data_IF_761402940520
#
_entry.id   IF_761402940520
#
_cell.length_a   1.000
_cell.length_b   1.000
_cell.length_c   1.000
_cell.angle_alpha   90.00
_cell.angle_beta   90.00
_cell.angle_gamma   90.00
#
_symmetry.space_group_name_H-M   'P 1'
#
loop_
_entity.id
_entity.type
_entity.pdbx_description
1 polymer ?
#
# COMPACT_ATOMS: atom_id res chain seq x y z
N UNK A 1 -20.68 -67.52 -28.04
CA UNK A 1 -20.14 -66.69 -26.84
C UNK A 1 -21.74 -66.06 -26.73
N UNK A 2 -22.33 -66.40 -24.92
CA UNK A 2 -23.59 -66.13 -24.09
C UNK A 2 -23.65 -64.71 -24.57
N UNK A 3 -25.23 -64.38 -25.01
CA UNK A 3 -25.71 -62.86 -25.41
C UNK A 3 -24.99 -61.82 -23.78
N UNK A 4 -25.25 -62.05 -23.00
CA UNK A 4 -24.73 -61.52 -21.48
C UNK A 4 -23.30 -60.70 -21.89
N UNK A 5 -21.85 -61.64 -22.53
CA UNK A 5 -20.78 -61.75 -22.32
C UNK A 5 -20.97 -60.38 -24.13
N UNK A 6 -21.64 -60.46 -24.48
CA UNK A 6 -21.87 -59.07 -25.66
C UNK A 6 -21.73 -58.23 -25.43
N UNK A 7 -22.84 -57.75 -24.21
CA UNK A 7 -23.67 -56.70 -23.88
C UNK A 7 -22.54 -55.96 -22.65
N UNK A 8 -21.70 -56.91 -21.90
CA UNK A 8 -20.43 -56.45 -20.82
C UNK A 8 -19.15 -55.83 -21.85
N UNK A 9 -19.26 -56.73 -22.96
CA UNK A 9 -17.71 -56.15 -23.67
C UNK A 9 -18.27 -54.67 -24.29
N UNK A 10 -19.73 -54.54 -24.90
CA UNK A 10 -20.11 -53.27 -25.01
C UNK A 10 -20.24 -52.11 -24.08
N UNK A 11 -20.17 -52.59 -23.16
CA UNK A 11 -20.53 -51.47 -22.01
C UNK A 11 -18.75 -51.10 -21.58
N UNK A 12 -18.43 -51.94 -21.62
CA UNK A 12 -16.46 -51.67 -21.24
C UNK A 12 -15.69 -51.23 -22.27
N UNK A 13 -16.70 -51.28 -23.66
CA UNK A 13 -15.72 -50.76 -25.12
C UNK A 13 -16.13 -49.15 -24.97
N UNK A 14 -17.95 -48.84 -24.38
CA UNK A 14 -18.37 -47.56 -23.94
C UNK A 14 -17.81 -46.57 -22.69
N UNK A 15 -17.13 -47.52 -22.00
CA UNK A 15 -16.73 -47.41 -20.68
C UNK A 15 -15.25 -46.84 -21.18
N UNK A 16 -14.87 -47.30 -21.62
CA UNK A 16 -13.22 -46.99 -22.02
C UNK A 16 -13.21 -45.80 -23.42
N UNK A 17 -14.39 -46.08 -24.29
CA UNK A 17 -14.16 -44.73 -25.42
C UNK A 17 -14.71 -43.47 -24.54
N UNK A 18 -15.80 -43.33 -23.42
CA UNK A 18 -15.67 -42.23 -22.56
C UNK A 18 -15.10 -41.83 -22.19
N UNK A 19 -14.22 -42.64 -21.36
CA UNK A 19 -13.05 -42.25 -20.56
C UNK A 19 -11.99 -41.81 -21.16
N UNK A 20 -11.70 -41.82 -22.36
CA UNK A 20 -10.45 -41.38 -23.26
C UNK A 20 -10.72 -40.40 -24.36
N UNK A 21 -12.91 -40.07 -24.17
CA UNK A 21 -13.16 -38.84 -25.01
C UNK A 21 -12.84 -37.83 -23.76
N UNK A 22 -13.41 -38.24 -22.67
CA UNK A 22 -13.08 -37.03 -21.21
C UNK A 22 -11.57 -36.60 -21.26
N UNK A 23 -11.17 -37.64 -21.14
CA UNK A 23 -9.27 -37.24 -21.11
C UNK A 23 -9.05 -36.48 -22.63
N UNK A 24 -9.23 -36.51 -23.23
CA UNK A 24 -8.76 -35.63 -24.60
C UNK A 24 -9.50 -34.13 -24.43
N UNK A 25 -10.74 -33.66 -23.72
CA UNK A 25 -11.68 -32.86 -23.65
C UNK A 25 -10.55 -31.39 -23.85
N UNK A 26 -9.78 -31.60 -22.69
CA UNK A 26 -9.09 -30.46 -22.31
C UNK A 26 -7.35 -29.74 -24.11
N UNK A 27 -7.64 -30.85 -24.37
CA UNK A 27 -6.49 -30.47 -25.47
C UNK A 27 -7.45 -30.07 -26.66
N UNK A 28 -8.35 -30.44 -27.20
CA UNK A 28 -9.58 -30.10 -27.93
C UNK A 28 -9.71 -29.12 -27.81
N UNK A 29 -10.33 -28.82 -26.37
CA UNK A 29 -10.62 -27.32 -25.97
C UNK A 29 -9.28 -26.20 -26.25
N UNK A 30 -8.26 -26.48 -25.59
CA UNK A 30 -6.84 -25.87 -26.09
C UNK A 30 -6.57 -25.82 -27.50
N UNK A 31 -6.96 -26.87 -28.26
CA UNK A 31 -6.81 -26.63 -30.05
C UNK A 31 -7.47 -25.56 -30.49
N UNK A 32 -8.67 -25.73 -30.48
CA UNK A 32 -10.05 -24.72 -30.60
C UNK A 32 -9.70 -23.25 -30.07
N UNK A 33 -8.93 -23.13 -29.09
CA UNK A 33 -8.66 -21.87 -28.57
C UNK A 33 -7.72 -21.00 -29.21
N UNK A 34 -6.64 -22.37 -29.30
CA UNK A 34 -5.28 -21.74 -30.08
C UNK A 34 -5.98 -21.31 -31.55
N UNK A 35 -6.49 -21.92 -32.38
CA UNK A 35 -6.96 -21.64 -33.51
C UNK A 35 -7.82 -19.77 -33.49
N UNK A 36 -8.73 -20.13 -32.43
CA UNK A 36 -9.45 -18.55 -32.38
C UNK A 36 -8.23 -17.42 -31.78
N UNK A 37 -7.68 -17.91 -31.34
CA UNK A 37 -6.42 -16.66 -30.78
C UNK A 37 -5.44 -16.55 -31.78
N UNK A 38 -5.33 -17.21 -32.68
CA UNK A 38 -4.58 -17.22 -34.52
C UNK A 38 -4.95 -16.23 -34.98
N UNK A 39 -6.64 -16.27 -34.74
CA UNK A 39 -8.00 -15.61 -36.09
C UNK A 39 -7.96 -14.46 -35.41
N UNK A 40 -7.54 -14.37 -33.92
CA UNK A 40 -8.08 -12.78 -33.28
C UNK A 40 -9.31 -13.05 -32.68
N UNK A 41 -9.93 -13.74 -32.83
CA UNK A 41 -11.05 -14.05 -32.05
C UNK A 41 -10.64 -14.04 -30.39
N UNK A 42 -10.28 -13.02 -29.80
CA UNK A 42 -9.54 -13.26 -28.24
C UNK A 42 -10.83 -13.55 -26.88
N UNK A 43 -12.11 -12.96 -27.44
CA UNK A 43 -13.16 -13.47 -26.56
C UNK A 43 -13.32 -15.25 -26.33
N UNK A 44 -13.73 -15.81 -27.35
CA UNK A 44 -13.96 -16.73 -28.18
C UNK A 44 -12.58 -17.59 -27.36
N UNK A 45 -11.12 -17.51 -27.59
CA UNK A 45 -10.22 -18.25 -27.38
C UNK A 45 -10.06 -17.84 -26.16
N UNK A 46 -10.02 -17.34 -25.20
CA UNK A 46 -10.23 -17.40 -23.66
C UNK A 46 -10.85 -18.50 -23.21
N UNK A 47 -12.47 -18.12 -23.40
CA UNK A 47 -13.59 -19.12 -23.17
C UNK A 47 -12.96 -20.87 -23.17
N UNK A 48 -12.67 -21.03 -24.10
CA UNK A 48 -12.10 -22.47 -24.46
C UNK A 48 -10.61 -22.72 -23.71
N UNK A 49 -10.13 -21.68 -23.47
CA UNK A 49 -8.69 -21.93 -22.44
C UNK A 49 -8.96 -22.15 -21.28
N UNK A 50 -10.39 -21.26 -20.86
CA UNK A 50 -10.64 -21.16 -19.54
C UNK A 50 -11.32 -22.56 -19.76
N UNK A 51 -12.32 -23.77 -20.55
CA UNK A 51 -12.05 -24.84 -19.98
C UNK A 51 -11.17 -25.63 -20.12
N UNK A 52 -9.93 -25.77 -20.88
CA UNK A 52 -8.91 -26.38 -20.89
C UNK A 52 -8.52 -26.52 -19.52
N UNK A 53 -7.94 -24.84 -19.10
CA UNK A 53 -7.29 -25.15 -17.56
C UNK A 53 -8.10 -25.73 -16.45
N UNK A 54 -9.70 -25.50 -16.53
CA UNK A 54 -10.45 -26.37 -15.69
C UNK A 54 -10.47 -27.67 -15.77
N UNK A 55 -10.78 -28.20 -16.45
CA UNK A 55 -10.26 -29.19 -17.24
C UNK A 55 -9.11 -30.24 -16.47
N UNK A 56 -8.07 -29.35 -16.36
CA UNK A 56 -6.69 -29.64 -16.26
C UNK A 56 -5.90 -28.70 -15.45
N UNK A 57 -6.01 -28.06 -14.52
CA UNK A 57 -5.42 -27.43 -13.98
C UNK A 57 -4.08 -27.13 -13.63
N UNK A 58 -3.42 -28.45 -13.59
CA UNK A 58 -2.05 -28.63 -13.46
C UNK A 58 -1.26 -28.05 -14.78
N UNK A 59 -1.79 -28.42 -16.25
CA UNK A 59 -1.20 -27.89 -17.64
C UNK A 59 -0.78 -26.23 -17.45
N UNK A 60 0.87 -26.36 -17.22
CA UNK A 60 0.99 -24.75 -17.27
C UNK A 60 0.83 -24.14 -18.86
N UNK A 61 0.99 -24.87 -19.79
CA UNK A 61 0.19 -24.26 -20.99
C UNK A 61 -1.06 -23.89 -21.31
N UNK A 62 -2.09 -24.41 -20.49
CA UNK A 62 -3.23 -24.08 -20.48
C UNK A 62 -3.25 -23.16 -19.84
N UNK A 63 -2.85 -22.76 -19.03
CA UNK A 63 -3.17 -21.48 -17.88
C UNK A 63 -2.18 -20.27 -18.41
N UNK A 64 -0.96 -20.54 -19.14
CA UNK A 64 -0.04 -19.68 -19.68
C UNK A 64 -1.41 -18.83 -21.12
N UNK A 65 -1.64 -19.52 -22.07
CA UNK A 65 -2.59 -19.30 -22.69
C UNK A 65 -3.90 -18.62 -22.76
N UNK A 66 -4.41 -18.97 -21.25
CA UNK A 66 -5.54 -18.37 -20.83
C UNK A 66 -5.20 -17.20 -20.64
N UNK A 67 -4.26 -16.98 -19.55
CA UNK A 67 -3.72 -15.78 -18.53
C UNK A 67 -3.35 -14.38 -20.42
N UNK A 68 -2.59 -15.21 -21.46
CA UNK A 68 -2.31 -14.58 -22.57
C UNK A 68 -3.89 -14.13 -23.09
N UNK A 69 -4.65 -14.94 -23.47
CA UNK A 69 -5.58 -14.54 -23.76
C UNK A 69 -6.37 -13.45 -23.39
N UNK A 70 -6.35 -13.07 -21.95
CA UNK A 70 -6.69 -12.02 -21.45
C UNK A 70 -6.51 -10.76 -21.27
N UNK A 71 -5.28 -10.41 -22.00
CA UNK A 71 -4.39 -9.41 -22.16
C UNK A 71 -4.50 -9.37 -23.37
N UNK A 72 -5.70 -9.55 -24.09
CA UNK A 72 -5.91 -8.75 -25.80
C UNK A 72 -7.39 -8.77 -25.09
N UNK A 73 -7.87 -9.07 -24.25
CA UNK A 73 -9.55 -8.41 -24.19
C UNK A 73 -9.51 -6.98 -23.18
N UNK A 74 -11.05 -6.56 -23.60
CA UNK A 74 -10.91 -4.67 -22.94
C UNK A 74 -11.09 -5.42 -21.18
N UNK A 75 -10.47 -4.75 -20.26
CA UNK A 75 -10.78 -4.96 -18.79
C UNK A 75 -11.98 -4.79 -18.53
N UNK A 76 -13.03 -6.02 -18.47
CA UNK A 76 -13.94 -6.20 -17.39
C UNK A 76 -13.86 -6.37 -16.04
N UNK A 77 -14.66 -6.29 -14.95
CA UNK A 77 -15.00 -6.82 -14.33
C UNK A 77 -14.83 -8.25 -13.77
N UNK A 78 -15.64 -8.92 -14.42
CA UNK A 78 -15.44 -10.52 -14.02
C UNK A 78 -13.73 -10.88 -15.00
N UNK A 79 -13.29 -10.11 -16.15
CA UNK A 79 -12.21 -10.57 -16.40
C UNK A 79 -10.92 -9.88 -15.20
N UNK A 80 -11.31 -9.04 -14.90
CA UNK A 80 -10.09 -8.85 -14.11
C UNK A 80 -10.34 -9.63 -12.51
N UNK A 81 -11.53 -10.30 -11.84
CA UNK A 81 -11.49 -10.93 -10.60
C UNK A 81 -10.81 -12.58 -10.84
N UNK A 82 -10.95 -12.50 -12.44
CA UNK A 82 -10.06 -14.32 -12.85
C UNK A 82 -8.56 -14.04 -12.69
N UNK A 83 -8.11 -12.72 -13.49
CA UNK A 83 -6.88 -12.36 -13.14
C UNK A 83 -6.22 -12.41 -12.26
N UNK A 84 -7.29 -11.67 -11.18
CA UNK A 84 -6.67 -11.65 -9.79
C UNK A 84 -6.68 -13.03 -8.89
N UNK A 85 -7.60 -13.56 -9.17
CA UNK A 85 -7.56 -14.83 -9.33
C UNK A 85 -6.19 -15.82 -9.02
N UNK A 86 -5.86 -15.14 -10.83
CA UNK A 86 -4.68 -15.98 -11.23
C UNK A 86 -3.25 -15.19 -10.13
N UNK A 87 -3.51 -14.06 -9.91
CA UNK A 87 -2.45 -13.32 -9.72
C UNK A 87 -1.92 -13.61 -7.98
N UNK A 88 -3.04 -14.11 -7.25
CA UNK A 88 -2.91 -14.77 -5.83
C UNK A 88 -2.54 -16.33 -6.02
N UNK A 89 -2.59 -17.19 -6.86
CA UNK A 89 -1.97 -18.21 -7.08
C UNK A 89 -0.96 -18.52 -6.60
N UNK A 90 -0.06 -19.56 -5.84
CA UNK A 90 0.76 -19.39 -4.86
C UNK A 90 1.98 -20.24 -6.00
N UNK A 91 1.52 -20.75 -6.87
CA UNK A 91 2.21 -21.66 -8.06
C UNK A 91 2.59 -20.24 -8.99
N UNK A 92 3.91 -20.08 -8.80
CA UNK A 92 4.57 -19.24 -9.55
C UNK A 92 4.98 -19.77 -10.82
N UNK A 93 4.06 -20.46 -11.46
CA UNK A 93 4.11 -20.53 -12.93
C UNK A 93 4.06 -19.50 -13.56
N UNK A 94 4.75 -19.97 -15.24
CA UNK A 94 5.03 -18.99 -16.10
C UNK A 94 3.66 -18.18 -16.52
N UNK A 95 2.23 -18.76 -16.47
CA UNK A 95 0.82 -18.28 -16.47
C UNK A 95 0.53 -16.94 -15.17
N UNK A 96 1.24 -17.61 -14.39
CA UNK A 96 0.89 -16.53 -13.00
C UNK A 96 1.47 -15.33 -13.45
N UNK A 97 2.88 -15.39 -13.51
CA UNK A 97 3.79 -13.85 -13.64
C UNK A 97 3.17 -13.25 -15.48
N UNK A 98 2.48 -14.07 -16.22
CA UNK A 98 2.10 -13.22 -17.18
C UNK A 98 0.67 -12.61 -16.52
N UNK A 99 -0.08 -13.62 -16.22
CA UNK A 99 -1.12 -12.65 -15.53
C UNK A 99 -0.88 -11.46 -14.10
N UNK A 100 0.11 -11.52 -13.08
CA UNK A 100 0.29 -10.54 -12.52
C UNK A 100 0.76 -9.21 -13.74
N UNK A 101 1.62 -9.63 -14.57
CA UNK A 101 2.12 -8.17 -15.81
C UNK A 101 0.69 -7.74 -16.46
N UNK A 102 -0.11 -8.11 -16.45
CA UNK A 102 -1.45 -8.24 -17.34
C UNK A 102 -2.17 -7.47 -16.19
N UNK A 103 -2.35 -7.82 -15.22
CA UNK A 103 -3.14 -6.55 -14.07
C UNK A 103 -2.55 -5.59 -13.96
N UNK A 104 -0.71 -5.47 -13.29
CA UNK A 104 -0.28 -4.73 -13.81
C UNK A 104 -0.37 -3.50 -14.66
N UNK A 105 -0.69 -3.86 -16.05
CA UNK A 105 -0.65 -2.98 -17.25
C UNK A 105 -1.91 -2.48 -17.05
N UNK A 106 -3.04 -3.53 -16.64
CA UNK A 106 -4.51 -2.67 -16.90
C UNK A 106 -4.75 -1.71 -15.51
N UNK A 107 -4.12 -2.09 -14.19
CA UNK A 107 -4.31 -1.45 -13.40
C UNK A 107 -3.93 0.02 -13.73
N UNK A 108 -2.57 0.13 -14.69
CA UNK A 108 -2.08 1.55 -14.97
C UNK A 108 -2.98 2.25 -15.69
N UNK A 109 -3.41 1.73 -16.68
CA UNK A 109 -4.29 2.26 -17.63
C UNK A 109 -5.61 3.02 -16.89
N UNK A 110 -6.43 1.97 -16.11
CA UNK A 110 -7.32 2.44 -15.28
C UNK A 110 -7.36 3.32 -14.34
N UNK A 111 -5.40 3.58 -13.94
CA UNK A 111 -5.31 5.00 -12.93
C UNK A 111 -5.19 5.76 -13.44
N UNK A 112 -4.31 5.78 -15.09
CA UNK A 112 -4.63 7.28 -15.50
C UNK A 112 -5.54 7.65 -16.30
N UNK A 113 -7.22 7.07 -15.94
CA UNK A 113 -8.02 7.48 -16.35
C UNK A 113 -8.82 8.48 -14.97
N UNK A 114 -8.23 8.58 -13.76
CA UNK A 114 -8.29 9.30 -12.74
C UNK A 114 -7.42 10.92 -12.53
N UNK A 115 -6.26 10.62 -13.59
CA UNK A 115 -5.51 11.88 -13.63
C UNK A 115 -4.42 11.38 -12.66
N UNK A 116 -3.50 12.45 -12.47
CA UNK A 116 -2.32 12.22 -11.50
C UNK A 116 -2.97 12.01 -10.12
N UNK A 117 -2.65 10.67 -9.54
CA UNK A 117 -2.90 10.27 -7.96
C UNK A 117 -1.34 9.78 -7.53
N UNK A 118 -1.49 9.13 -6.45
CA UNK A 118 -0.73 8.50 -5.63
C UNK A 118 -1.10 7.57 -4.97
N UNK A 119 -2.20 6.90 -5.87
CA UNK A 119 -2.98 5.38 -5.25
C UNK A 119 -1.98 4.19 -4.70
N UNK A 120 -0.45 4.46 -5.03
CA UNK A 120 0.21 3.26 -4.93
C UNK A 120 1.02 2.89 -3.19
N UNK A 121 0.52 4.50 -2.66
CA UNK A 121 1.00 5.16 -1.67
C UNK A 121 -0.26 4.33 -0.35
N UNK A 122 -0.77 4.15 -0.67
CA UNK A 122 -2.52 4.43 0.41
C UNK A 122 -2.47 3.39 1.52
N UNK A 123 -1.65 2.25 0.78
CA UNK A 123 -1.37 0.88 1.28
C UNK A 123 -1.51 1.23 3.00
N UNK A 124 -1.52 0.30 3.85
CA UNK A 124 -1.19 0.26 5.04
C UNK A 124 -0.30 -1.18 5.17
N UNK A 125 0.73 -1.85 5.77
CA UNK A 125 0.92 -2.86 6.03
C UNK A 125 0.53 -3.64 4.56
N UNK A 126 0.64 -3.88 3.45
CA UNK A 126 0.39 -4.11 2.15
C UNK A 126 -1.47 -4.60 2.05
N UNK A 127 -1.98 -3.67 2.97
CA UNK A 127 -3.29 -3.66 3.11
C UNK A 127 -4.38 -2.18 2.08
N UNK A 128 -5.29 -2.32 1.73
CA UNK A 128 -6.11 -1.45 1.09
C UNK A 128 -7.18 -1.34 2.27
N UNK A 129 -6.69 -0.09 3.31
CA UNK A 129 -7.84 -0.05 4.50
C UNK A 129 -8.70 1.28 3.78
N UNK A 130 -10.31 1.31 4.09
CA UNK A 130 -11.06 1.82 3.81
C UNK A 130 -12.26 1.97 4.12
N UNK A 131 -13.09 2.89 4.42
CA UNK A 131 -14.82 2.51 4.80
C UNK A 131 -15.90 1.85 3.77
N UNK A 132 -16.68 1.34 4.03
CA UNK A 132 -17.49 0.72 3.02
C UNK A 132 -18.48 2.45 2.84
N UNK A 133 -18.56 2.74 1.39
CA UNK A 133 -19.50 3.99 1.37
C UNK A 133 -21.05 3.37 2.20
N UNK A 134 -21.41 2.70 1.55
CA UNK A 134 -22.74 2.11 2.26
C UNK A 134 -23.17 2.02 3.66
N UNK A 135 -22.18 2.36 4.17
CA UNK A 135 -22.41 2.84 5.80
C UNK A 135 -22.30 4.28 6.20
N UNK A 136 -22.17 5.27 5.04
CA UNK A 136 -21.72 6.66 5.38
C UNK A 136 -23.63 6.68 5.64
N UNK A 137 -23.42 8.17 6.65
CA UNK A 137 -22.34 8.96 7.24
C UNK A 137 -21.63 8.43 8.24
N UNK A 138 -20.24 8.65 8.12
CA UNK A 138 -19.20 8.27 9.44
C UNK A 138 -19.56 9.04 10.42
N UNK A 139 -19.75 8.05 11.90
CA UNK A 139 -19.71 8.81 12.78
C UNK A 139 -18.59 9.23 13.47
N UNK A 140 -18.34 10.27 13.58
CA UNK A 140 -17.07 11.46 14.19
C UNK A 140 -17.01 11.55 15.42
N UNK A 141 -16.40 11.33 16.56
CA UNK A 141 -16.72 11.76 17.52
C UNK A 141 -15.41 12.42 18.08
N UNK A 142 -15.45 13.41 18.96
CA UNK A 142 -13.95 14.06 19.23
C UNK A 142 -14.28 14.43 20.60
N UNK A 143 -13.05 13.78 21.38
CA UNK A 143 -12.50 14.00 22.63
C UNK A 143 -11.75 14.98 22.94
N UNK A 144 -12.79 15.85 23.69
CA UNK A 144 -12.00 16.90 24.01
C UNK A 144 -11.24 16.95 25.81
N UNK A 145 -10.12 17.68 25.47
CA UNK A 145 -9.74 17.68 27.48
C UNK A 145 -10.66 18.01 28.09
N UNK A 146 -10.88 17.94 29.31
CA UNK A 146 -11.58 18.10 30.40
C UNK A 146 -10.49 19.33 31.32
N UNK A 147 -10.99 20.43 31.48
CA UNK A 147 -10.61 21.62 31.96
C UNK A 147 -10.80 23.22 30.66
N UNK A 148 -9.88 24.15 31.14
CA UNK A 148 -9.66 25.73 30.37
C UNK A 148 -8.73 25.42 29.09
N UNK A 149 -8.46 24.25 28.76
CA UNK A 149 -7.18 24.35 28.49
C UNK A 149 -7.12 24.35 26.59
N UNK A 150 -8.50 24.09 25.86
CA UNK A 150 -8.58 24.35 24.31
C UNK A 150 -9.12 24.96 23.88
N UNK A 151 -8.44 25.99 23.05
CA UNK A 151 -9.71 27.09 22.31
C UNK A 151 -10.67 27.02 21.59
N UNK A 152 -11.34 27.81 21.72
CA UNK A 152 -12.88 27.72 21.05
C UNK A 152 -13.05 27.26 19.45
N UNK A 153 -12.26 27.73 18.90
CA UNK A 153 -11.96 28.08 17.68
C UNK A 153 -11.22 26.60 17.20
N UNK A 154 -10.77 25.47 18.17
CA UNK A 154 -10.51 24.36 17.47
C UNK A 154 -11.80 23.77 17.64
N UNK A 155 -12.90 23.55 18.01
CA UNK A 155 -13.80 22.87 17.46
C UNK A 155 -14.72 23.53 15.67
N UNK A 156 -14.21 24.41 15.92
CA UNK A 156 -14.55 25.05 14.68
C UNK A 156 -13.69 24.58 13.11
N UNK A 157 -12.68 24.73 13.51
CA UNK A 157 -11.45 24.51 12.07
C UNK A 157 -11.66 23.00 12.10
N UNK A 158 -11.97 21.96 13.22
CA UNK A 158 -12.22 20.10 12.86
C UNK A 158 -13.55 20.01 12.39
N UNK A 159 -14.38 20.56 12.40
CA UNK A 159 -15.54 20.74 11.83
C UNK A 159 -15.34 21.06 10.52
N UNK A 160 -15.25 21.93 10.22
CA UNK A 160 -14.37 22.61 8.73
C UNK A 160 -13.63 21.74 8.41
N UNK A 161 -12.86 21.25 8.38
CA UNK A 161 -11.85 20.27 7.67
C UNK A 161 -12.66 18.94 7.36
N UNK A 162 -13.60 18.44 7.77
CA UNK A 162 -14.37 17.39 7.20
C UNK A 162 -15.35 17.90 6.42
N UNK A 163 -15.99 18.80 7.16
CA UNK A 163 -17.15 20.22 5.97
C UNK A 163 -15.92 20.10 4.60
N UNK A 164 -15.20 19.92 4.17
CA UNK A 164 -14.13 20.58 3.08
C UNK A 164 -14.03 18.61 2.41
N UNK A 165 -13.53 18.10 3.15
CA UNK A 165 -13.53 16.64 2.57
C UNK A 165 -14.99 16.16 1.78
N UNK A 166 -15.92 16.43 2.40
CA UNK A 166 -17.46 16.07 2.16
C UNK A 166 -17.56 16.87 0.87
N UNK A 167 -17.71 18.25 0.74
CA UNK A 167 -17.69 19.20 0.12
C UNK A 167 -17.26 19.03 -1.41
N UNK A 168 -15.89 18.78 -1.18
CA UNK A 168 -14.93 17.91 -2.74
C UNK A 168 -14.94 16.72 -3.24
N UNK A 169 -15.33 16.18 -2.17
CA UNK A 169 -15.70 14.52 -2.86
C UNK A 169 -16.81 14.49 -3.30
N UNK A 170 -17.94 14.56 -2.86
CA UNK A 170 -19.41 14.33 -3.04
C UNK A 170 -19.91 13.92 -2.19
N UNK A 171 -19.17 12.49 -2.19
CA UNK A 171 -19.85 10.93 -1.94
C UNK A 171 -19.54 10.85 -0.02
N UNK A 172 -18.70 11.34 0.06
CA UNK A 172 -18.22 11.51 1.75
C UNK A 172 -19.34 12.08 2.90
N UNK A 173 -19.56 11.31 3.78
CA UNK A 173 -20.48 11.90 4.35
C UNK A 173 -20.15 11.67 6.14
N UNK A 174 -20.14 12.72 6.90
CA UNK A 174 -19.90 12.77 8.25
C UNK A 174 -20.90 13.00 9.11
N UNK A 175 -20.94 12.42 10.39
CA UNK A 175 -22.16 13.52 11.36
C UNK A 175 -21.46 12.95 12.94
N UNK A 176 -21.31 14.35 13.22
CA UNK A 176 -20.94 14.26 14.54
C UNK A 176 -21.64 13.22 16.11
N UNK A 177 -21.02 12.68 16.65
CA UNK A 177 -21.54 12.08 17.61
C UNK A 177 -20.60 12.03 19.05
N UNK A 178 -21.98 12.38 20.11
CA UNK A 178 -20.75 11.85 21.47
C UNK A 178 -20.89 10.74 21.69
N UNK A 179 -20.84 9.81 21.02
CA UNK A 179 -20.71 8.65 21.44
C UNK A 179 -19.31 7.64 21.11
N UNK A 180 -18.49 7.92 22.05
CA UNK A 180 -16.76 7.30 21.83
C UNK A 180 -16.61 6.17 21.24
N UNK A 181 -17.51 5.64 21.67
CA UNK A 181 -17.65 3.81 21.78
C UNK A 181 -18.02 3.86 20.31
N UNK A 182 -18.72 3.56 19.56
CA UNK A 182 -19.71 3.21 18.68
C UNK A 182 -19.19 4.55 17.40
N UNK A 183 -18.11 5.78 17.57
CA UNK A 183 -17.72 6.39 16.68
C UNK A 183 -16.94 5.47 15.32
N UNK A 184 -16.99 5.67 14.52
CA UNK A 184 -15.99 4.98 12.86
C UNK A 184 -14.68 6.60 13.44
N UNK A 185 -14.69 7.24 13.29
CA UNK A 185 -13.37 8.52 13.67
C UNK A 185 -13.62 9.05 15.01
N UNK A 186 -12.24 8.94 15.58
CA UNK A 186 -12.43 9.58 16.97
C UNK A 186 -10.99 10.32 16.79
N UNK A 187 -11.48 11.49 17.36
CA UNK A 187 -10.41 12.88 17.60
C UNK A 187 -10.35 13.33 19.20
N UNK A 188 -9.01 13.07 19.19
CA UNK A 188 -8.54 12.98 20.46
C UNK A 188 -7.21 13.76 20.97
N UNK A 189 -7.18 14.32 22.35
CA UNK A 189 -5.65 15.58 21.95
C UNK A 189 -5.45 14.84 23.40
N UNK A 190 -3.67 14.95 23.04
CA UNK A 190 -2.96 14.21 24.21
C UNK A 190 -2.14 15.22 24.61
N UNK A 191 -1.78 15.64 25.77
CA UNK A 191 -0.92 16.54 26.36
C UNK A 191 0.47 16.15 25.27
N UNK A 192 1.35 17.54 25.13
CA UNK A 192 2.81 17.22 24.24
C UNK A 192 3.70 17.00 25.08
N UNK A 193 4.39 15.29 24.60
CA UNK A 193 5.07 15.22 25.73
C UNK A 193 6.36 15.98 25.70
N UNK A 194 6.99 16.05 27.01
CA UNK A 194 8.28 16.53 27.25
C UNK A 194 9.70 16.58 26.14
N UNK A 195 9.48 15.05 25.99
CA UNK A 195 10.19 14.65 25.09
C UNK A 195 10.63 14.88 23.20
N UNK A 196 9.14 15.46 23.30
CA UNK A 196 8.39 15.83 21.57
C UNK A 196 8.59 17.57 21.43
N UNK A 197 9.36 18.00 22.92
CA UNK A 197 9.66 19.32 22.64
C UNK A 197 11.08 19.68 22.13
N UNK A 198 10.93 19.65 20.38
CA UNK A 198 12.44 19.71 20.30
C UNK A 198 12.90 21.17 19.99
N UNK A 199 14.43 21.21 20.46
CA UNK A 199 14.89 22.84 21.13
C UNK A 199 15.78 22.61 19.68
N UNK A 200 15.86 21.41 19.12
CA UNK A 200 16.90 21.59 18.02
C UNK A 200 16.17 21.22 16.44
N UNK A 201 14.76 21.17 16.24
CA UNK A 201 14.23 21.02 15.25
C UNK A 201 14.13 19.97 14.47
N UNK A 202 14.71 19.11 14.72
CA UNK A 202 14.51 17.64 14.27
C UNK A 202 13.45 16.73 14.61
N UNK A 203 12.85 16.63 14.97
CA UNK A 203 11.51 15.79 14.90
C UNK A 203 10.46 15.79 15.63
N UNK A 204 9.33 16.64 15.40
CA UNK A 204 7.96 16.53 16.40
C UNK A 204 7.05 15.85 15.45
N UNK A 205 6.32 15.02 15.99
CA UNK A 205 5.05 14.91 15.09
C UNK A 205 3.81 15.50 15.96
N UNK A 206 3.18 16.56 15.61
CA UNK A 206 1.95 16.68 15.80
C UNK A 206 1.00 16.38 16.27
N UNK A 207 0.96 15.49 15.28
CA UNK A 207 -0.72 14.75 15.08
C UNK A 207 -0.55 13.36 14.35
N UNK A 208 -1.07 12.02 14.22
CA UNK A 208 -0.78 11.03 13.87
C UNK A 208 -2.17 10.56 14.00
N UNK A 209 -2.71 9.42 12.87
CA UNK A 209 -3.73 8.93 12.81
C UNK A 209 -3.50 7.40 12.79
N UNK A 210 -4.36 6.39 13.14
CA UNK A 210 -4.05 4.82 13.47
C UNK A 210 -5.37 4.20 13.52
N UNK A 211 -4.99 2.93 12.24
CA UNK A 211 -6.24 2.20 12.26
C UNK A 211 -6.56 1.25 13.77
N UNK A 212 -7.53 1.43 13.78
CA UNK A 212 -7.97 -0.03 14.90
C UNK A 212 -8.72 -1.51 14.12
N UNK A 213 -7.88 -1.67 13.48
CA UNK A 213 -8.24 -3.33 12.73
C UNK A 213 -8.37 -4.42 13.44
N UNK A 214 -9.68 -5.59 13.79
CA UNK A 214 -9.14 -6.35 14.76
C UNK A 214 -10.47 -7.96 13.54
N UNK A 215 -9.46 -8.77 13.54
CA UNK A 215 -10.24 -10.11 12.37
C UNK A 215 -10.27 -9.83 11.25
N UNK A 216 -9.42 -8.63 10.82
CA UNK A 216 -9.27 -8.23 9.20
C UNK A 216 -10.58 -7.15 9.31
N UNK A 217 -11.15 -6.35 10.05
CA UNK A 217 -12.20 -5.61 10.16
C UNK A 217 -11.64 -4.34 10.34
N UNK A 218 -12.09 -3.05 10.10
CA UNK A 218 -12.03 -2.13 10.26
C UNK A 218 -12.60 -1.87 11.72
N UNK A 219 -12.42 -1.02 12.74
CA UNK A 219 -13.36 -0.98 13.72
C UNK A 219 -13.29 0.63 13.88
N UNK A 220 -12.48 1.62 14.01
CA UNK A 220 -12.56 2.85 13.84
C UNK A 220 -11.15 3.36 13.35
N UNK A 221 -10.90 4.30 12.79
CA UNK A 221 -10.19 5.46 12.83
C UNK A 221 -9.76 6.51 14.30
N UNK A 222 -8.55 6.12 14.93
CA UNK A 222 -8.14 7.43 16.06
C UNK A 222 -7.47 8.04 15.10
N UNK A 223 -7.41 9.88 15.23
CA UNK A 223 -6.65 10.92 14.94
C UNK A 223 -6.45 11.44 16.14
N UNK A 224 -4.96 11.34 16.42
CA UNK A 224 -4.79 11.59 17.66
C UNK A 224 -3.65 12.91 17.20
N UNK A 225 -3.94 14.32 17.91
CA UNK A 225 -3.39 15.63 17.95
C UNK A 225 -3.27 15.87 19.58
N UNK A 226 -1.66 16.26 19.47
CA UNK A 226 -1.26 17.01 20.52
C UNK A 226 -2.38 18.32 20.85
N UNK A 227 -2.04 19.01 22.04
CA UNK A 227 -3.43 19.66 22.74
C UNK A 227 -1.97 20.93 22.48
N UNK A 228 -1.12 21.21 22.08
CA UNK A 228 0.11 22.49 21.61
C UNK A 228 1.04 21.90 20.54
N UNK A 229 1.62 22.94 19.42
CA UNK A 229 2.71 22.68 18.91
C UNK A 229 3.71 22.11 19.07
N UNK A 230 4.95 21.99 18.68
CA UNK A 230 6.50 21.63 19.44
C UNK A 230 6.85 22.94 20.13
N UNK A 231 6.32 23.92 20.30
CA UNK A 231 7.12 24.64 21.10
C UNK A 231 5.96 25.33 21.97
N UNK A 232 5.40 23.89 22.52
CA UNK A 232 4.26 24.49 23.54
C UNK A 232 3.45 25.35 23.48
N UNK A 233 2.75 25.99 22.11
CA UNK A 233 2.06 26.64 21.99
C UNK A 233 0.77 26.19 21.96
N UNK A 234 -0.54 27.05 21.94
CA UNK A 234 -1.66 26.06 21.21
C UNK A 234 -1.72 26.53 19.96
N UNK A 235 -1.65 25.77 18.58
CA UNK A 235 -2.03 26.03 17.30
C UNK A 235 -3.07 27.01 17.00
N UNK A 236 -2.51 27.94 15.97
CA UNK A 236 -3.07 28.78 14.85
C UNK A 236 -4.06 28.36 14.37
N UNK A 237 -5.29 28.72 14.21
CA UNK A 237 -6.60 28.67 13.03
C UNK A 237 -5.85 27.75 11.81
N UNK A 238 -4.98 28.14 11.46
CA UNK A 238 -4.40 27.74 10.17
C UNK A 238 -3.84 26.10 10.31
N UNK A 239 -2.96 26.38 11.25
CA UNK A 239 -2.06 25.16 11.41
C UNK A 239 -3.04 24.16 12.32
N UNK A 240 -3.86 24.36 12.64
CA UNK A 240 -5.15 22.78 13.32
C UNK A 240 -5.57 23.01 11.96
N UNK A 241 -6.54 23.22 11.56
CA UNK A 241 -7.00 23.09 10.58
C UNK A 241 -6.12 22.12 9.04
N UNK A 242 -4.81 22.68 8.73
CA UNK A 242 -4.08 21.66 8.03
C UNK A 242 -3.67 20.65 8.57
N UNK A 243 -3.74 20.56 9.72
CA UNK A 243 -3.07 19.02 10.17
C UNK A 243 -4.49 18.39 10.54
N UNK A 244 -5.10 19.06 11.08
CA UNK A 244 -6.50 17.90 10.79
C UNK A 244 -7.14 17.54 9.66
N UNK A 245 -7.39 18.42 8.76
CA UNK A 245 -7.62 18.16 7.58
C UNK A 245 -6.52 16.74 6.71
N UNK A 246 -5.03 16.66 7.09
CA UNK A 246 -4.12 15.97 6.30
C UNK A 246 -4.62 14.85 6.89
N UNK A 247 -5.10 14.70 8.49
CA UNK A 247 -4.92 13.69 9.64
C UNK A 247 -6.61 12.66 8.87
N UNK A 248 -7.30 13.27 8.59
CA UNK A 248 -8.37 13.36 7.95
C UNK A 248 -8.44 12.28 6.74
N UNK A 249 -7.39 12.88 5.77
CA UNK A 249 -6.79 12.29 4.16
C UNK A 249 -6.48 10.56 5.08
N UNK A 250 -5.58 10.82 6.06
CA UNK A 250 -5.20 9.01 6.75
C UNK A 250 -6.81 8.56 7.19
N UNK A 251 -7.26 8.80 8.36
CA UNK A 251 -8.88 8.36 8.60
C UNK A 251 -9.48 7.83 7.39
N UNK A 252 -9.14 8.61 6.55
CA UNK A 252 -10.62 8.07 4.94
C UNK A 252 -9.50 6.65 4.28
N UNK A 253 -8.69 6.01 4.75
CA UNK A 253 -7.50 5.61 4.37
C UNK A 253 -6.55 5.93 3.21
N UNK A 254 -6.00 7.08 3.06
CA UNK A 254 -4.96 7.62 2.24
C UNK A 254 -3.59 7.37 3.51
N UNK A 255 -3.51 6.21 4.06
CA UNK A 255 -2.20 5.80 4.88
C UNK A 255 -0.68 6.25 4.75
N UNK A 256 -0.47 6.11 3.07
CA UNK A 256 0.81 6.68 2.85
C UNK A 256 0.97 8.47 2.39
N UNK A 257 1.59 8.59 2.24
CA UNK A 257 2.05 10.35 2.06
C UNK A 257 2.02 10.52 0.14
N UNK A 258 1.80 11.67 -0.42
CA UNK A 258 2.39 12.17 -1.38
C UNK A 258 4.12 12.47 -1.25
N UNK A 259 4.81 12.52 -2.46
CA UNK A 259 6.12 13.56 -2.12
C UNK A 259 6.36 15.22 -3.01
N UNK A 260 4.64 15.32 -3.44
CA UNK A 260 4.62 16.81 -3.96
C UNK A 260 4.45 17.89 -2.73
N UNK A 261 4.84 18.24 -2.70
CA UNK A 261 4.78 20.06 -1.44
C UNK A 261 3.39 20.25 -1.86
N UNK A 262 2.66 20.55 -3.11
CA UNK A 262 1.76 21.02 -3.50
C UNK A 262 0.35 20.37 -2.94
N UNK A 263 0.76 18.82 -2.34
CA UNK A 263 -0.44 18.01 -1.89
C UNK A 263 -0.58 17.74 -0.51
N UNK A 264 -1.91 18.02 -0.17
CA UNK A 264 -2.06 18.29 1.24
C UNK A 264 -1.54 16.78 1.90
N UNK A 265 -1.51 15.60 1.15
CA UNK A 265 -1.18 14.29 1.93
C UNK A 265 0.48 14.38 1.90
N UNK A 266 1.24 15.53 1.74
CA UNK A 266 2.58 15.75 1.30
C UNK A 266 3.26 15.09 2.88
N UNK A 267 4.24 14.68 2.38
CA UNK A 267 5.33 13.90 3.66
C UNK A 267 6.56 14.84 3.85
N UNK A 268 6.59 15.25 5.31
CA UNK A 268 7.98 16.01 5.34
C UNK A 268 8.97 14.77 6.05
N UNK A 269 10.03 14.98 5.25
CA UNK A 269 10.83 14.05 5.17
C UNK A 269 12.29 14.46 6.23
N UNK A 270 12.36 15.69 6.25
CA UNK A 270 13.55 15.98 6.87
C UNK A 270 13.12 17.30 7.90
N UNK A 271 14.05 17.98 8.85
CA UNK A 271 13.29 19.03 9.74
C UNK A 271 13.46 20.17 8.96
N UNK A 272 14.17 20.47 7.81
CA UNK A 272 13.88 21.33 7.07
C UNK A 272 12.62 21.67 6.14
N UNK A 273 12.66 20.43 5.57
CA UNK A 273 10.89 20.31 4.95
C UNK A 273 9.83 20.55 6.07
N UNK A 274 9.85 19.96 6.93
CA UNK A 274 9.19 19.89 8.32
C UNK A 274 8.67 21.69 8.60
N UNK A 275 9.77 22.32 8.44
CA UNK A 275 9.96 23.65 8.91
C UNK A 275 9.43 24.84 8.04
N UNK A 276 9.46 24.19 6.68
CA UNK A 276 8.93 24.66 5.88
C UNK A 276 7.63 24.89 5.39
N UNK A 277 7.11 23.25 5.63
CA UNK A 277 5.66 22.85 5.74
C UNK A 277 5.08 23.92 6.82
N UNK A 278 5.39 23.51 7.88
CA UNK A 278 4.79 24.20 9.36
C UNK A 278 4.73 25.41 9.26
N UNK A 279 5.96 26.14 8.48
CA UNK A 279 5.80 27.70 7.87
C UNK A 279 4.44 27.89 6.65
N UNK A 280 4.48 27.14 5.97
CA UNK A 280 3.18 27.02 5.08
C UNK A 280 1.88 26.85 5.55
N UNK A 281 2.05 25.79 6.42
CA UNK A 281 0.54 25.91 7.25
C UNK A 281 0.13 26.82 8.23
N UNK A 282 1.00 27.72 8.74
CA UNK A 282 1.06 28.71 9.73
C UNK A 282 0.18 30.01 8.77
N UNK A 283 0.72 30.38 7.68
CA UNK A 283 0.84 31.00 6.33
C UNK A 283 -0.53 30.87 5.68
N UNK A 284 -0.89 30.33 5.79
CA UNK A 284 -1.91 30.08 4.39
C UNK A 284 -2.62 28.48 4.94
N UNK A 285 -4.06 28.91 4.67
CA UNK A 285 -5.13 27.83 4.46
C UNK A 285 -4.63 26.65 3.28
N UNK A 286 -4.33 25.76 3.66
CA UNK A 286 -4.32 24.47 2.54
C UNK A 286 -5.60 23.82 2.13
N UNK A 287 -5.77 23.73 0.77
CA UNK A 287 -6.44 22.86 -0.01
C UNK A 287 -6.08 21.66 -0.68
N UNK A 288 -7.33 20.78 -0.28
CA UNK A 288 -7.37 19.33 -1.47
C UNK A 288 -6.37 19.85 -2.63
N UNK A 289 -5.38 19.46 -2.99
CA UNK A 289 -5.25 19.68 -4.54
C UNK A 289 -5.93 18.34 -5.20
N UNK A 290 -5.77 18.74 -6.86
CA UNK A 290 -6.70 17.59 -7.30
C UNK A 290 -5.69 16.54 -7.47
N UNK A 291 -4.65 15.97 -7.48
CA UNK A 291 -3.72 14.74 -6.82
C UNK A 291 -4.30 13.76 -5.29
N UNK A 292 -4.89 14.70 -4.76
CA UNK A 292 -5.63 14.51 -3.25
C UNK A 292 -7.11 14.22 -3.82
N UNK A 293 -7.76 14.89 -4.24
CA UNK A 293 -9.10 14.21 -4.91
C UNK A 293 -9.06 13.16 -5.82
N UNK A 294 -7.99 13.16 -6.37
CA UNK A 294 -8.03 11.77 -7.55
C UNK A 294 -7.89 10.48 -6.57
N UNK A 295 -6.66 10.63 -6.08
CA UNK A 295 -6.12 9.86 -5.18
C UNK A 295 -7.84 8.89 -4.02
N UNK A 296 -8.36 10.00 -3.67
CA UNK A 296 -9.51 9.36 -2.61
C UNK A 296 -10.37 8.41 -3.52
N UNK A 297 -10.72 9.38 -4.31
CA UNK A 297 -11.75 8.76 -5.85
C UNK A 297 -11.33 7.38 -5.67
N UNK A 298 -10.07 7.53 -6.31
CA UNK A 298 -9.90 6.19 -6.93
C UNK A 298 -9.87 4.92 -5.72
N UNK A 299 -9.21 4.90 -4.86
CA UNK A 299 -9.21 4.27 -3.58
C UNK A 299 -10.42 3.82 -3.19
N UNK A 300 -11.80 4.88 -3.13
CA UNK A 300 -13.09 4.28 -3.14
C UNK A 300 -13.58 3.15 -4.23
N UNK A 301 -12.94 3.35 -5.25
CA UNK A 301 -13.24 2.73 -6.38
C UNK A 301 -13.01 1.00 -6.54
N UNK A 302 -11.46 0.97 -5.56
CA UNK A 302 -11.24 0.05 -5.18
C UNK A 302 -11.51 -0.81 -4.13
N UNK A 303 -11.14 -2.20 -4.78
CA UNK A 303 -11.81 -3.16 -3.42
C UNK A 303 -10.63 -3.47 -2.36
N UNK A 304 -11.32 -3.11 -1.60
CA UNK A 304 -10.46 -3.39 -0.08
C UNK A 304 -10.30 -4.11 0.53
N UNK A 305 -8.78 -4.75 1.49
CA UNK A 305 -8.45 -5.91 1.89
C UNK A 305 -8.95 -5.74 3.20
N UNK A 306 -9.05 -4.35 4.19
CA UNK A 306 -9.48 -3.81 5.46
C UNK A 306 -10.78 -3.13 5.21
N UNK A 307 -12.05 -3.47 5.52
CA UNK A 307 -13.15 -2.41 6.12
C UNK A 307 -14.18 -2.59 7.27
N UNK A 308 -15.03 -1.46 7.48
CA UNK A 308 -15.99 -1.82 8.47
C UNK A 308 -17.16 -2.86 7.81
N UNK A 309 -17.08 -3.40 6.60
CA UNK A 309 -18.07 -4.27 6.65
C UNK A 309 -17.15 -5.73 6.01
N UNK A 310 -17.66 -6.73 6.47
CA UNK A 310 -17.42 -8.12 5.92
C UNK A 310 -17.23 -7.60 4.51
N UNK A 311 -15.92 -8.56 4.17
CA UNK A 311 -16.09 -8.22 2.42
C UNK A 311 -16.81 -9.27 1.71
N UNK A 312 -17.11 -10.06 2.26
CA UNK A 312 -18.62 -11.04 2.15
C UNK A 312 -20.31 -10.13 1.73
N UNK A 313 -20.53 -9.00 2.33
CA UNK A 313 -21.49 -8.39 1.76
C UNK A 313 -20.91 -7.15 1.26
N UNK A 314 -20.08 -7.08 0.88
CA UNK A 314 -19.17 -5.50 -0.23
C UNK A 314 -20.05 -5.72 -1.59
N UNK A 315 -20.66 -5.05 -1.42
CA UNK A 315 -21.09 -4.89 -3.65
C UNK A 315 -19.85 -3.89 -3.94
N UNK A 316 -19.48 -5.46 -4.65
CA UNK A 316 -18.41 -5.55 -5.64
C UNK A 316 -18.53 -4.89 -7.06
N UNK A 317 -19.58 -4.74 -7.29
CA UNK A 317 -20.09 -4.03 -8.73
C UNK A 317 -19.29 -2.78 -8.87
N UNK A 318 -18.75 -2.47 -10.15
CA UNK A 318 -17.97 -1.26 -10.36
C UNK A 318 -16.40 -0.97 -9.77
N UNK A 319 -16.43 -1.82 -8.63
CA UNK A 319 -14.76 -2.11 -7.89
C UNK A 319 -13.46 -2.05 -9.01
N UNK A 320 -12.35 -1.91 -9.01
CA UNK A 320 -11.67 -1.79 -9.30
C UNK A 320 -10.28 -3.09 -8.33
N UNK A 321 -10.39 -4.45 -9.25
CA UNK A 321 -9.55 -5.46 -8.47
C UNK A 321 -8.17 -4.67 -8.84
N UNK A 322 -7.53 -4.30 -7.93
CA UNK A 322 -5.83 -4.40 -8.22
C UNK A 322 -5.22 -4.80 -7.30
N UNK A 323 -4.33 -5.45 -7.47
CA UNK A 323 -2.88 -5.99 -6.56
C UNK A 323 -1.95 -4.71 -6.69
N UNK A 324 -1.91 -3.78 -7.74
CA UNK A 324 -1.17 -2.69 -7.77
C UNK A 324 -0.50 -2.21 -6.62
N UNK A 325 -1.20 -1.92 -5.59
CA UNK A 325 -0.93 -1.65 -4.09
C UNK A 325 0.35 -2.35 -3.49
N UNK A 326 -0.27 -4.23 -4.34
CA UNK A 326 0.82 -5.35 -3.87
C UNK A 326 1.58 -5.20 -4.87
N UNK A 327 1.96 -4.75 -5.50
CA UNK A 327 2.66 -4.93 -6.94
C UNK A 327 3.96 -5.41 -6.29
N UNK A 328 4.31 -6.17 -7.85
CA UNK A 328 5.92 -6.81 -7.24
C UNK A 328 6.84 -6.02 -6.41
N UNK A 329 7.31 -6.32 -5.27
CA UNK A 329 8.40 -5.75 -4.90
C UNK A 329 9.63 -4.91 -5.89
N UNK A 330 9.62 -5.84 -7.03
CA UNK A 330 10.02 -4.83 -8.12
C UNK A 330 9.35 -3.96 -9.14
N UNK A 331 8.26 -4.07 -9.08
CA UNK A 331 7.38 -2.88 -9.78
C UNK A 331 7.48 -1.79 -8.99
N UNK A 332 7.45 -1.89 -7.64
CA UNK A 332 7.39 -0.72 -6.19
C UNK A 332 8.86 0.12 -6.55
N UNK A 333 9.85 -1.04 -6.58
CA UNK A 333 10.84 -0.38 -5.95
C UNK A 333 11.39 0.20 -7.74
N UNK A 334 10.61 -0.15 -9.10
CA UNK A 334 11.39 0.59 -9.80
C UNK A 334 10.66 1.87 -9.70
N UNK A 335 9.59 1.97 -9.26
CA UNK A 335 8.69 3.39 -9.72
C UNK A 335 9.70 4.29 -8.47
N UNK A 336 9.82 4.43 -7.24
CA UNK A 336 10.59 4.29 -5.89
C UNK A 336 12.07 5.12 -6.78
N UNK A 337 12.45 4.05 -7.02
CA UNK A 337 14.13 4.42 -7.91
C UNK A 337 13.32 5.94 -8.82
N UNK A 338 12.72 5.32 -9.56
CA UNK A 338 12.19 7.16 -11.00
C UNK A 338 11.97 8.26 -10.37
N UNK A 339 10.91 8.09 -9.11
CA UNK A 339 10.68 9.26 -8.00
C UNK A 339 11.55 9.28 -7.11
N UNK A 340 12.71 8.97 -6.24
CA UNK A 340 13.87 9.36 -5.86
C UNK A 340 14.30 10.50 -6.70
N UNK A 341 15.00 9.78 -7.95
CA UNK A 341 15.58 10.27 -8.95
C UNK A 341 15.49 11.50 -9.37
N UNK A 342 13.57 11.69 -9.75
CA UNK A 342 12.92 13.14 -10.02
C UNK A 342 13.51 14.15 -8.85
N UNK A 343 12.98 13.50 -7.77
CA UNK A 343 13.21 13.86 -6.32
C UNK A 343 14.58 14.93 -6.13
N UNK A 344 15.89 13.61 -6.97
CA UNK A 344 17.30 14.21 -6.24
C UNK A 344 17.55 15.20 -7.51
N UNK A 345 16.41 15.55 -8.72
CA UNK A 345 16.87 16.16 -10.04
C UNK A 345 16.48 17.98 -8.96
N UNK A 346 15.43 17.97 -8.35
CA UNK A 346 14.72 19.26 -7.46
C UNK A 346 15.50 19.56 -6.40
N UNK A 347 16.26 18.43 -5.54
CA UNK A 347 16.77 19.00 -4.29
C UNK A 347 18.14 18.06 -4.49
N UNK A 348 19.45 18.22 -5.28
CA UNK A 348 20.46 17.21 -4.98
C UNK A 348 21.42 17.46 -3.87
N UNK A 349 21.36 18.48 -3.13
CA UNK A 349 22.14 19.05 -2.05
C UNK A 349 21.07 18.10 -0.85
N UNK A 350 20.33 17.12 -0.92
CA UNK A 350 18.97 16.72 0.48
C UNK A 350 19.08 15.34 -0.06
N UNK A 351 20.11 14.87 1.54
CA UNK A 351 20.50 13.51 1.84
C UNK A 351 18.98 12.37 1.34
N UNK A 352 18.03 13.16 1.13
CA UNK A 352 16.92 12.17 1.63
C UNK A 352 16.89 11.01 0.27
N UNK A 353 16.45 12.24 -0.72
CA UNK A 353 16.60 11.32 -1.98
C UNK A 353 17.64 10.43 -2.63
N UNK A 354 18.47 10.60 -1.92
CA UNK A 354 19.40 9.57 -2.02
C UNK A 354 18.96 8.10 -1.26
N UNK A 355 18.66 8.16 0.11
CA UNK A 355 18.33 7.49 1.01
C UNK A 355 17.17 6.42 0.86
N UNK A 356 15.79 7.57 0.13
CA UNK A 356 15.10 6.71 -0.95
C UNK A 356 15.45 6.10 -1.92
N UNK A 357 16.41 6.32 -2.94
CA UNK A 357 16.80 5.17 -4.01
C UNK A 357 17.71 4.16 -3.23
N UNK A 358 18.38 4.71 -2.44
CA UNK A 358 19.09 3.74 -1.63
C UNK A 358 18.38 1.98 -1.17
N UNK A 359 17.38 2.60 -0.64
CA UNK A 359 16.23 1.86 -0.25
C UNK A 359 15.33 1.10 -1.29
N UNK A 360 15.25 1.53 -2.21
CA UNK A 360 14.74 1.11 -3.64
C UNK A 360 15.50 0.26 -3.78
N UNK A 361 16.66 0.27 -4.48
CA UNK A 361 17.73 -0.35 -4.47
C UNK A 361 17.83 -1.52 -3.82
N UNK A 362 18.17 -1.64 -2.69
CA UNK A 362 18.07 -2.32 -1.60
C UNK A 362 16.91 -3.36 -1.26
N UNK A 363 16.22 -3.10 -1.84
CA UNK A 363 14.20 -3.88 -1.90
C UNK A 363 14.71 -4.60 -3.28
N UNK A 364 15.69 -4.22 -3.75
CA UNK A 364 15.92 -5.23 -5.20
C UNK A 364 17.25 -5.79 -5.53
N UNK A 365 17.85 -6.00 -4.01
CA UNK A 365 18.99 -6.70 -4.22
C UNK A 365 20.40 -6.01 -4.11
N UNK A 366 20.17 -5.08 -5.45
CA UNK A 366 21.55 -3.80 -5.64
C UNK A 366 22.05 -3.31 -4.58
N UNK A 367 22.66 -4.06 -3.72
CA UNK A 367 23.21 -3.78 -2.58
C UNK A 367 24.83 -2.96 -2.92
N UNK A 368 24.80 -2.83 -4.01
CA UNK A 368 26.78 -2.24 -4.56
C UNK A 368 25.37 -0.60 -4.63
N UNK A 369 24.67 -0.46 -5.62
CA UNK A 369 23.88 0.58 -5.54
C UNK A 369 23.47 1.40 -4.89
N UNK A 370 22.48 0.70 -3.59
CA UNK A 370 21.89 1.23 -2.21
C UNK A 370 22.98 1.44 -1.46
N UNK A 371 24.66 1.32 -1.54
CA UNK A 371 25.31 1.24 -0.64
C UNK A 371 26.39 2.79 -1.38
N UNK A 372 26.32 3.06 -2.25
CA UNK A 372 26.85 4.13 -3.41
C UNK A 372 26.01 5.30 -3.15
N UNK A 373 24.28 4.76 -3.10
CA UNK A 373 23.60 5.77 -2.90
C UNK A 373 23.61 6.44 -1.38
N UNK A 374 23.63 5.66 -0.22
CA UNK A 374 24.43 5.48 1.30
C UNK A 374 24.92 6.68 1.45
N UNK A 375 26.40 6.22 0.74
CA UNK A 375 27.04 6.92 0.85
C UNK A 375 27.30 8.60 0.42
N UNK A 376 26.66 8.86 -0.78
CA UNK A 376 26.38 9.98 -1.12
C UNK A 376 25.35 10.75 -0.03
N UNK A 377 24.49 9.99 0.38
CA UNK A 377 23.35 10.75 1.11
C UNK A 377 24.34 10.58 2.91
N UNK A 378 25.54 10.35 3.29
CA UNK A 378 26.46 10.67 3.99
C UNK A 378 26.80 11.60 3.94
N UNK A 379 27.38 11.61 2.85
CA UNK A 379 28.41 13.27 2.04
C UNK A 379 27.33 14.53 2.43
N UNK A 380 26.08 14.38 2.50
CA UNK A 380 25.34 15.90 2.51
C UNK A 380 24.60 15.69 3.66
N UNK A 381 24.99 14.98 4.73
CA UNK A 381 24.30 14.80 5.57
C UNK A 381 24.88 16.28 6.54
N UNK A 382 24.05 16.85 7.13
CA UNK A 382 24.30 17.85 8.12
C UNK A 382 24.12 17.74 9.39
N UNK A 383 22.90 16.94 9.84
CA UNK A 383 22.73 16.92 11.07
C UNK A 383 23.50 15.63 11.76
N UNK A 384 23.51 15.10 12.92
CA UNK A 384 23.79 14.19 13.77
C UNK A 384 22.55 13.34 13.33
N UNK A 385 21.37 13.32 13.20
CA UNK A 385 19.78 12.87 12.66
C UNK A 385 20.12 12.32 11.65
N UNK A 386 20.36 12.80 10.52
CA UNK A 386 20.75 12.47 8.87
C UNK A 386 21.86 11.58 8.88
N UNK A 387 22.66 11.87 9.78
CA UNK A 387 23.90 10.64 9.75
C UNK A 387 23.05 8.98 10.37
N UNK A 388 22.74 9.67 11.67
CA UNK A 388 21.91 8.07 12.23
C UNK A 388 20.96 7.74 11.21
N UNK A 389 20.10 8.12 10.67
CA UNK A 389 19.04 7.41 9.07
C UNK A 389 20.03 7.23 8.41
N UNK A 390 21.06 7.37 7.42
CA UNK A 390 22.01 6.84 7.06
C UNK A 390 22.45 5.49 7.24
N UNK A 391 23.10 5.43 8.59
CA UNK A 391 23.75 4.05 9.49
C UNK A 391 22.75 3.50 9.06
N UNK A 392 21.24 3.48 9.88
CA UNK A 392 20.67 2.98 10.47
C UNK A 392 19.97 1.95 9.08
N UNK A 393 20.00 3.01 7.61
CA UNK A 393 19.36 2.39 6.43
C UNK A 393 20.71 1.46 5.81
N UNK A 394 21.86 1.92 5.67
CA UNK A 394 22.79 1.06 5.89
C UNK A 394 22.92 -0.18 6.38
N UNK A 395 22.55 -0.37 7.85
CA UNK A 395 22.48 -1.73 8.42
C UNK A 395 21.18 -2.48 7.66
N UNK A 396 20.13 -1.92 7.80
CA UNK A 396 18.63 -2.62 7.93
C UNK A 396 18.44 -3.10 5.95
N UNK A 397 19.48 -2.37 4.99
CA UNK A 397 19.78 -2.60 3.96
C UNK A 397 20.47 -4.12 3.48
N UNK A 398 21.76 -4.20 4.83
CA UNK A 398 22.70 -5.64 4.43
C UNK A 398 21.92 -6.19 5.10
N UNK A 399 21.28 -6.39 6.45
CA UNK A 399 20.39 -7.69 6.95
C UNK A 399 19.73 -7.78 6.41
N UNK A 400 19.00 -7.61 5.47
CA UNK A 400 18.04 -7.60 4.55
C UNK A 400 18.25 -8.01 3.49
N UNK A 401 19.41 -8.28 2.68
CA UNK A 401 19.81 -8.57 1.40
C UNK A 401 21.11 -9.38 2.37
N UNK A 402 20.84 -10.63 3.94
CA UNK A 402 21.54 -11.31 4.27
C UNK A 402 23.37 -11.25 4.68
N UNK A 403 23.66 -10.12 4.21
CA UNK A 403 24.72 -9.36 4.60
C UNK A 403 25.01 -8.96 6.51
N UNK A 404 24.10 -9.96 7.78
CA UNK A 404 24.27 -9.30 8.49
C UNK A 404 25.85 -8.84 9.61
N UNK A 405 27.16 -9.95 9.10
CA UNK A 405 28.00 -9.04 9.64
C UNK A 405 28.51 -7.81 9.03
N UNK A 406 28.23 -7.25 8.30
CA UNK A 406 28.34 -5.77 7.33
C UNK A 406 27.78 -4.72 8.20
N UNK A 407 26.50 -5.46 8.38
CA UNK A 407 24.89 -4.53 8.90
C UNK A 407 25.32 -4.03 10.16
N UNK A 408 26.02 -4.68 11.12
CA UNK A 408 26.05 -4.83 12.61
C UNK A 408 27.05 -3.37 12.52
N UNK A 409 28.26 -3.13 12.13
CA UNK A 409 29.46 -1.57 12.67
C UNK A 409 28.28 -0.62 12.01
N UNK A 410 27.36 -0.63 11.39
CA UNK A 410 26.28 0.39 10.45
C UNK A 410 25.61 0.66 11.89
N UNK A 411 24.71 -0.39 12.22
CA UNK A 411 24.09 -0.55 13.51
C UNK A 411 24.92 0.12 14.73
N UNK A 412 26.02 -0.15 15.15
CA UNK A 412 26.61 0.39 15.87
C UNK A 412 27.04 1.62 16.16
N UNK A 413 27.13 2.27 14.98
CA UNK A 413 27.37 3.69 14.41
C UNK A 413 25.79 4.59 14.62
N UNK A 414 24.84 4.09 14.17
CA UNK A 414 23.50 4.42 14.83
C UNK A 414 23.12 4.83 16.01
N UNK A 415 23.07 3.62 17.03
CA UNK A 415 23.49 3.71 18.10
C UNK A 415 23.83 4.69 19.18
N UNK A 416 25.08 5.11 18.43
CA UNK A 416 26.24 5.93 18.80
C UNK A 416 25.16 7.22 18.89
N UNK A 417 24.77 7.57 17.37
CA UNK A 417 24.04 8.63 17.67
C UNK A 417 22.78 8.63 18.34
N UNK A 418 22.02 7.88 18.32
CA UNK A 418 20.53 8.16 19.04
C UNK A 418 20.88 6.67 19.66
N UNK A 419 20.40 6.16 20.86
CA UNK A 419 20.46 4.82 21.30
C UNK A 419 18.66 4.69 21.73
N UNK A 420 18.20 4.23 20.33
CA UNK A 420 16.37 4.10 20.37
C UNK A 420 16.23 2.57 20.56
N UNK A 421 15.16 2.63 21.25
CA UNK A 421 14.37 1.02 20.66
C UNK A 421 14.43 0.44 19.54
N UNK A 422 14.51 1.04 18.54
CA UNK A 422 14.04 0.13 17.35
C UNK A 422 15.40 0.31 16.61
N UNK A 423 16.73 0.80 16.97
CA UNK A 423 17.72 0.83 16.65
C UNK A 423 18.63 -0.30 17.89
N UNK A 424 18.47 -0.46 18.84
CA UNK A 424 18.56 -2.01 20.00
C UNK A 424 18.02 -3.08 19.46
N UNK A 425 16.82 -2.97 18.98
CA UNK A 425 16.26 -3.85 18.19
C UNK A 425 16.55 -4.56 16.97
N UNK A 426 16.96 -3.93 16.13
CA UNK A 426 17.98 -3.88 14.83
C UNK A 426 18.92 -4.67 15.32
N UNK A 427 19.98 -4.34 16.19
CA UNK A 427 21.17 -4.73 16.64
C UNK A 427 20.99 -6.23 17.06
N UNK A 428 19.82 -6.03 17.79
CA UNK A 428 19.46 -7.49 18.48
C UNK A 428 19.02 -8.68 16.77
N UNK A 429 18.67 -8.06 16.29
CA UNK A 429 18.27 -9.10 14.96
C UNK A 429 19.19 -9.07 14.37
N UNK A 430 20.30 -8.37 14.17
CA UNK A 430 21.78 -8.63 13.56
C UNK A 430 22.72 -9.63 14.10
N UNK A 431 22.39 -9.71 15.29
CA UNK A 431 23.16 -10.82 15.82
C UNK A 431 22.70 -11.69 16.19
N UNK A 432 21.32 -12.14 16.48
CA UNK A 432 20.72 -13.25 16.04
C UNK A 432 20.88 -13.96 14.38
N UNK A 433 20.69 -13.27 13.59
CA UNK A 433 21.12 -13.57 12.31
C UNK A 433 22.44 -14.24 12.08
N UNK A 434 23.58 -13.60 12.78
CA UNK A 434 24.89 -13.78 12.68
C UNK A 434 24.80 -14.99 13.39
N UNK A 435 24.06 -15.11 14.84
CA UNK A 435 24.14 -16.21 15.78
C UNK A 435 23.87 -17.93 14.73
N UNK A 436 22.61 -17.46 14.14
CA UNK A 436 21.82 -18.53 13.66
C UNK A 436 22.41 -19.25 12.22
N UNK A 437 23.18 -18.59 11.78
CA UNK A 437 23.35 -18.18 10.06
C UNK A 437 22.23 -18.89 8.73
N UNK A 438 21.18 -18.45 9.77
CA UNK A 438 19.98 -17.99 8.98
C UNK A 438 19.86 -16.25 8.68
N UNK A 439 19.39 -15.89 7.84
CA UNK A 439 18.79 -14.50 7.14
C UNK A 439 17.14 -14.48 8.00
N UNK A 440 17.57 -13.49 8.94
CA UNK A 440 16.04 -13.44 9.55
C UNK A 440 14.61 -13.17 8.88
N UNK A 441 14.92 -12.50 7.55
CA UNK A 441 13.83 -11.57 7.64
C UNK A 441 13.04 -12.22 6.45
N UNK A 442 13.65 -12.79 5.42
CA UNK A 442 12.89 -13.24 4.01
C UNK A 442 11.71 -14.35 4.63
N UNK A 443 12.24 -14.91 5.60
CA UNK A 443 11.33 -15.77 6.62
C UNK A 443 9.89 -15.05 6.39
N UNK A 444 10.21 -13.73 7.27
CA UNK A 444 9.06 -13.41 8.18
C UNK A 444 8.13 -12.35 7.33
N UNK A 445 8.82 -12.06 5.95
CA UNK A 445 7.69 -11.50 4.78
C UNK A 445 6.76 -12.56 4.06
N UNK A 446 6.84 -14.26 4.30
CA UNK A 446 6.29 -15.28 3.35
C UNK A 446 5.29 -15.84 4.59
N UNK A 447 5.53 -15.45 5.77
CA UNK A 447 4.70 -16.49 6.87
C UNK A 447 3.30 -15.37 7.43
N UNK A 448 3.36 -14.29 6.93
CA UNK A 448 2.02 -12.98 7.35
C UNK A 448 1.34 -12.42 5.98
#
# INVERSE_FOLDING_TARGET
MKPETKHISILIIFGIFFVTMVKCLPMLYFTIGKSAFNSKQYAKANTYFLFAKNLNPTNHDYRYQYALSLSKLTPTMNIQKEVFALSEDKNKDRAVIVAQQIVAGWAAKIFENYGSNYIDRVAYDNNVVRWNPDTFPLQVAIEYPQGDGIPEYYKNEISRAFLLWESSTGFLKFELSDNLKNADIIVKFLPLPENNRDTSGCKYVVAYTEPLIRNHKLKNMTITLYDKDAFGNYFSDKELYNTILHEIGHALGIMGHSFSTEDLMYMASSAETQQSIYAKYRSNFQYLSAKDLNTIRLLYNMTPTVTNTPLSKLKTEGLIYSPIILGSEETVSKKKIKEAQEYIKIAPNMPNGYIDLAAAYGTLGDVKKAGECLQKAFNLAQTPNDKYIVYYNFAVIYLNNNLPKEALPYAYEAQKIQNSDEVMDLISNIQHAISTKRAPFKDFIKKN
#
